data_IF_200099461809
#
_entry.id   IF_200099461809
#
_cell.length_a   1.000
_cell.length_b   1.000
_cell.length_c   1.000
_cell.angle_alpha   90.00
_cell.angle_beta   90.00
_cell.angle_gamma   90.00
#
_symmetry.space_group_name_H-M   'P 1'
#
loop_
_entity.id
_entity.type
_entity.pdbx_description
1 polymer ?
#
# COMPACT_ATOMS: atom_id res chain seq x y z
N UNK A 1 4.84 -8.67 4.45
CA UNK A 1 4.19 -8.09 3.61
C UNK A 1 4.60 -7.09 2.83
N UNK A 2 3.97 -7.19 1.76
CA UNK A 2 3.81 -5.98 1.01
C UNK A 2 2.98 -5.04 0.97
N UNK A 3 2.99 -3.92 0.77
CA UNK A 3 1.53 -2.84 1.22
C UNK A 3 1.52 -2.66 -0.65
N UNK A 4 2.50 -2.87 -2.00
CA UNK A 4 1.91 -2.76 -3.48
C UNK A 4 1.02 -3.54 -3.41
N UNK A 5 -0.25 -2.79 -3.90
CA UNK A 5 -1.10 -3.68 -4.71
C UNK A 5 -0.97 -4.37 -5.81
N UNK A 6 -1.49 -5.79 -5.52
CA UNK A 6 -1.27 -6.33 -6.81
C UNK A 6 -2.56 -7.73 -6.72
N UNK A 7 -2.72 -8.45 -7.77
CA UNK A 7 -3.93 -9.37 -8.27
C UNK A 7 -3.17 -10.78 -7.58
N UNK A 8 -2.11 -10.98 -7.39
CA UNK A 8 -1.73 -12.59 -7.02
C UNK A 8 -2.04 -12.62 -6.14
N UNK A 9 -1.84 -12.00 -4.58
CA UNK A 9 -2.29 -12.19 -3.02
C UNK A 9 -3.27 -11.22 -2.79
N UNK A 10 -3.88 -11.56 -1.32
CA UNK A 10 -4.50 -10.39 -0.97
C UNK A 10 -3.60 -9.85 0.43
N UNK A 11 -4.41 -8.58 0.82
CA UNK A 11 -3.62 -7.74 1.71
C UNK A 11 -3.06 -8.60 2.73
N UNK A 12 -2.06 -8.14 3.17
CA UNK A 12 -2.14 -9.63 4.88
C UNK A 12 -2.74 -9.54 5.85
N UNK A 13 -3.49 -8.61 5.97
CA UNK A 13 -4.32 -8.31 7.00
C UNK A 13 -6.01 -8.60 6.65
N UNK A 14 -6.14 -9.06 5.86
CA UNK A 14 -7.55 -9.55 5.06
C UNK A 14 -7.53 -10.83 4.85
N UNK A 15 -8.82 -11.41 5.14
CA UNK A 15 -8.68 -12.93 4.55
C UNK A 15 -9.59 -12.89 3.57
N UNK A 16 -8.95 -14.02 2.34
CA UNK A 16 -10.15 -13.66 0.71
C UNK A 16 -11.51 -14.31 1.39
N UNK A 17 -12.71 -14.40 0.92
CA UNK A 17 -13.67 -14.82 1.17
C UNK A 17 -13.58 -16.26 0.08
N UNK A 18 -12.76 -15.80 -0.95
CA UNK A 18 -12.84 -16.57 -2.42
C UNK A 18 -11.84 -16.10 -2.82
N UNK A 19 -10.70 -16.93 -3.57
CA UNK A 19 -9.53 -16.53 -4.56
C UNK A 19 -10.03 -16.29 -5.87
N UNK A 20 -9.93 -14.52 -5.55
CA UNK A 20 -10.32 -13.44 -6.93
C UNK A 20 -9.04 -13.00 -7.49
N UNK A 21 -8.60 -12.14 -8.07
CA UNK A 21 -7.87 -11.05 -8.58
C UNK A 21 -8.43 -10.10 -8.17
N UNK A 22 -10.00 -9.74 -7.96
CA UNK A 22 -10.59 -8.80 -7.75
C UNK A 22 -10.86 -8.83 -6.53
N UNK A 23 -10.93 -9.71 -5.52
CA UNK A 23 -10.79 -9.52 -4.42
C UNK A 23 -9.36 -9.17 -3.53
N UNK A 24 -8.13 -9.71 -4.38
CA UNK A 24 -6.93 -9.56 -3.95
C UNK A 24 -6.60 -7.90 -4.29
N UNK A 25 -6.31 -7.26 -5.48
CA UNK A 25 -6.96 -5.73 -5.97
C UNK A 25 -7.34 -5.02 -4.54
N UNK A 26 -8.39 -5.12 -4.53
CA UNK A 26 -9.62 -4.44 -3.30
C UNK A 26 -9.08 -4.57 -2.07
N UNK A 27 -8.58 -5.73 -1.78
CA UNK A 27 -8.33 -5.69 -0.20
C UNK A 27 -7.34 -4.36 0.07
N UNK A 28 -6.57 -4.50 -0.68
CA UNK A 28 -5.26 -3.28 -0.71
C UNK A 28 -5.67 -2.10 -0.81
N UNK A 29 -7.07 -1.93 -1.24
CA UNK A 29 -7.55 -0.36 -2.08
C UNK A 29 -8.27 -0.23 -0.13
N UNK A 30 -8.61 -0.95 0.02
CA UNK A 30 -9.41 -1.28 1.39
C UNK A 30 -8.79 -1.12 2.76
N UNK A 31 -7.82 -1.41 2.63
CA UNK A 31 -7.11 -1.21 4.00
C UNK A 31 -6.29 -0.14 3.84
N UNK A 32 -6.18 0.29 2.89
CA UNK A 32 -5.53 1.94 3.19
C UNK A 32 -5.95 3.04 3.06
N UNK A 33 -7.84 2.66 2.95
CA UNK A 33 -8.26 3.56 3.49
C UNK A 33 -8.99 3.26 4.70
N UNK A 34 -8.65 2.65 5.07
CA UNK A 34 -8.92 2.01 6.93
C UNK A 34 -8.22 2.89 7.64
N UNK A 35 -6.41 2.34 7.24
CA UNK A 35 -5.99 2.85 7.90
C UNK A 35 -5.23 4.48 7.54
N UNK A 36 -5.72 5.08 6.35
CA UNK A 36 -5.52 6.78 6.67
C UNK A 36 -6.86 7.10 7.08
N UNK A 37 -8.13 6.61 7.31
CA UNK A 37 -8.87 7.04 8.14
C UNK A 37 -8.94 7.02 9.49
N UNK A 38 -7.98 6.20 9.87
CA UNK A 38 -7.48 6.17 11.63
C UNK A 38 -6.39 6.80 12.02
N UNK A 39 -5.75 6.98 11.23
CA UNK A 39 -4.60 8.06 11.30
C UNK A 39 -4.57 9.80 10.50
N UNK A 40 -5.18 9.87 9.84
CA UNK A 40 -5.40 11.14 8.89
C UNK A 40 -5.71 12.38 10.28
N UNK A 41 -6.23 12.60 11.21
CA UNK A 41 -6.50 13.36 12.11
C UNK A 41 -5.08 13.81 12.83
N UNK A 42 -4.32 12.61 13.24
CA UNK A 42 -3.09 13.14 14.00
C UNK A 42 -2.13 13.45 13.16
N UNK A 43 -1.90 12.66 11.65
CA UNK A 43 -1.31 13.32 10.25
C UNK A 43 -1.56 14.35 10.12
N UNK A 44 -2.59 15.27 9.92
CA UNK A 44 -2.96 16.43 9.73
C UNK A 44 -2.80 17.09 10.30
N UNK A 45 -3.07 17.31 11.80
CA UNK A 45 -2.47 17.85 12.78
C UNK A 45 -1.01 18.05 13.15
N UNK A 46 0.00 17.29 12.82
CA UNK A 46 1.33 17.03 12.55
C UNK A 46 1.94 17.87 11.35
N UNK A 47 1.05 17.65 10.34
CA UNK A 47 1.06 18.55 9.37
C UNK A 47 1.27 20.15 9.20
N UNK A 48 -0.09 20.32 9.69
CA UNK A 48 -0.16 22.03 10.35
C UNK A 48 0.80 22.66 11.43
N UNK A 49 0.65 21.91 12.33
CA UNK A 49 1.62 22.35 13.39
C UNK A 49 3.18 22.49 13.54
N UNK A 50 3.78 21.31 13.03
CA UNK A 50 4.95 20.90 12.69
C UNK A 50 5.66 21.85 11.59
N UNK A 51 4.99 20.98 10.35
CA UNK A 51 5.56 20.94 8.89
C UNK A 51 5.12 22.39 8.25
N UNK A 52 4.40 22.98 8.63
CA UNK A 52 3.54 24.02 7.92
C UNK A 52 2.95 23.79 6.85
N UNK A 53 2.42 22.33 6.78
CA UNK A 53 1.68 22.26 5.74
C UNK A 53 0.40 22.11 5.24
N UNK A 54 -0.58 22.73 4.04
CA UNK A 54 -1.82 22.09 4.44
C UNK A 54 -2.44 20.52 4.87
N UNK A 55 -3.46 20.00 4.88
CA UNK A 55 -3.76 19.06 5.17
C UNK A 55 -3.93 18.37 3.67
N UNK A 56 -3.73 16.89 3.84
CA UNK A 56 -3.48 16.02 2.46
C UNK A 56 -4.97 14.80 2.85
N UNK A 57 -4.90 13.83 1.68
CA UNK A 57 -6.08 12.85 1.77
C UNK A 57 -5.02 11.94 0.62
N UNK A 58 -5.91 10.76 0.38
CA UNK A 58 -4.92 9.48 -0.12
C UNK A 58 -4.74 9.96 -1.78
N UNK A 59 -5.83 10.99 -2.16
CA UNK A 59 -6.04 11.45 -3.82
C UNK A 59 -4.58 12.55 -3.65
N UNK A 60 -4.15 12.88 -3.08
CA UNK A 60 -3.04 13.81 -2.76
C UNK A 60 -2.00 13.29 -2.84
N UNK A 61 -1.79 12.10 -2.18
CA UNK A 61 -0.92 11.35 -2.35
C UNK A 61 -0.25 10.57 -3.73
N UNK A 62 0.58 11.02 -4.37
CA UNK A 62 1.15 9.80 -5.29
C UNK A 62 1.74 8.90 -4.95
N UNK A 63 0.85 7.88 -4.55
CA UNK A 63 1.04 6.49 -3.72
C UNK A 63 1.93 6.06 -4.75
N UNK A 64 1.35 5.86 -6.22
CA UNK A 64 2.49 5.23 -7.44
C UNK A 64 3.88 5.61 -7.74
N UNK A 65 4.43 6.75 -7.45
CA UNK A 65 5.56 7.16 -7.58
C UNK A 65 6.52 7.25 -6.37
N UNK A 66 5.82 6.16 -4.99
CA UNK A 66 7.00 5.74 -3.92
C UNK A 66 7.68 4.63 -4.59
N UNK A 67 9.00 4.92 -4.23
CA UNK A 67 9.82 3.85 -4.39
C UNK A 67 9.95 2.75 -3.09
N UNK A 68 9.69 1.35 -3.26
CA UNK A 68 9.77 0.77 -2.87
C UNK A 68 10.08 -0.70 -2.91
N UNK A 69 11.06 -1.10 -1.80
CA UNK A 69 11.99 -2.15 -2.09
C UNK A 69 11.48 -3.11 -1.00
N UNK A 70 11.53 -4.12 -1.54
CA UNK A 70 10.74 -5.59 -0.61
C UNK A 70 11.58 -6.48 -0.22
N UNK A 71 12.19 -6.36 1.02
CA UNK A 71 13.36 -7.56 1.13
C UNK A 71 12.92 -8.89 1.63
N UNK A 72 11.87 -9.18 0.82
CA UNK A 72 11.80 -10.78 0.66
C UNK A 72 13.16 -11.85 -0.49
N UNK A 73 12.74 -13.12 -0.24
CA UNK A 73 13.55 -13.82 -1.23
C UNK A 73 12.32 -14.00 -2.28
N UNK A 74 13.24 -14.06 -3.50
CA UNK A 74 12.64 -14.37 -4.62
C UNK A 74 11.98 -15.43 -4.89
N UNK A 75 13.12 -16.56 -4.25
CA UNK A 75 12.53 -17.90 -3.97
C UNK A 75 10.75 -18.03 -2.97
N UNK A 76 10.93 -17.03 -2.49
CA UNK A 76 9.32 -17.30 -1.48
C UNK A 76 8.54 -16.59 -2.01
N UNK A 77 8.96 -15.32 -2.50
CA UNK A 77 8.37 -14.25 -2.93
C UNK A 77 8.72 -13.63 -4.03
N UNK A 78 8.15 -14.17 -5.45
CA UNK A 78 8.28 -13.56 -6.37
C UNK A 78 7.89 -12.42 -6.57
N UNK A 79 8.09 -11.56 -7.39
CA UNK A 79 8.11 -10.11 -8.10
C UNK A 79 6.47 -10.50 -8.76
N UNK A 80 5.20 -10.06 -8.19
CA UNK A 80 4.16 -9.72 -8.86
C UNK A 80 4.37 -8.99 -10.44
N UNK A 81 3.42 -9.62 -11.59
CA UNK A 81 3.92 -8.69 -12.86
C UNK A 81 3.40 -7.37 -13.08
N UNK A 82 2.19 -7.54 -12.29
CA UNK A 82 1.48 -6.28 -12.21
C UNK A 82 2.30 -4.86 -11.00
N UNK A 83 3.36 -5.73 -10.55
CA UNK A 83 4.49 -4.57 -9.78
C UNK A 83 5.14 -3.41 -11.06
N UNK A 84 5.17 -2.22 -11.07
CA UNK A 84 5.83 -0.95 -12.05
C UNK A 84 7.04 -1.73 -11.46
N UNK A 85 7.99 -0.64 -12.31
CA UNK A 85 9.61 -0.39 -12.11
C UNK A 85 9.99 0.58 -10.34
N UNK A 86 8.99 1.03 -10.06
CA UNK A 86 9.03 1.84 -8.76
C UNK A 86 9.47 0.78 -7.66
N UNK A 87 8.63 -0.25 -7.63
CA UNK A 87 8.69 -1.62 -6.88
C UNK A 87 10.15 -2.49 -6.99
N UNK A 88 10.90 -2.70 -6.11
CA UNK A 88 11.47 -4.21 -6.51
C UNK A 88 11.35 -5.11 -5.08
N UNK A 89 12.08 -6.38 -5.45
CA UNK A 89 12.45 -7.18 -4.41
C UNK A 89 14.11 -7.35 -4.72
N UNK A 90 14.57 -7.40 -3.08
CA UNK A 90 15.92 -7.39 -2.99
C UNK A 90 16.72 -8.54 -2.32
N UNK A 91 15.99 -9.74 -1.61
CA UNK A 91 16.77 -11.12 -1.58
C UNK A 91 16.80 -12.04 -2.46
#
# INVERSE_FOLDING_TARGET
MPWTKTTEFPHAFLSPPVESPTFNSASYVLFSNVMWTATSGQINKWRRNALKLPNTDMGHLAQSKIVTIYNFSQAVVPKPLDWGDTTTISG
#
